data_IF_193468142894
#
_entry.id   IF_193468142894
#
_cell.length_a   1.000
_cell.length_b   1.000
_cell.length_c   1.000
_cell.angle_alpha   90.00
_cell.angle_beta   90.00
_cell.angle_gamma   90.00
#
_symmetry.space_group_name_H-M   'P 1'
#
loop_
_entity.id
_entity.type
_entity.pdbx_description
1 polymer ?
#
# COMPACT_ATOMS: atom_id res chain seq x y z
N UNK A 1 -9.58 13.89 1.80
CA UNK A 1 -10.58 14.36 1.80
C UNK A 1 -11.19 13.85 3.42
N UNK A 2 -11.93 14.96 3.74
CA UNK A 2 -12.53 15.02 4.99
C UNK A 2 -14.75 14.37 4.47
N UNK A 3 -15.03 13.40 5.79
CA UNK A 3 -15.96 12.69 4.94
C UNK A 3 -16.97 13.37 6.33
N UNK A 4 -17.84 14.04 5.28
CA UNK A 4 -18.91 15.12 6.20
C UNK A 4 -20.32 14.93 6.04
N UNK A 5 -20.58 13.90 5.14
CA UNK A 5 -22.25 13.73 4.79
C UNK A 5 -21.76 11.74 4.90
N UNK A 6 -23.29 11.14 5.23
CA UNK A 6 -22.94 9.78 4.95
C UNK A 6 -23.01 9.35 3.62
N UNK A 7 -23.32 10.01 2.63
CA UNK A 7 -22.92 9.85 0.99
C UNK A 7 -21.71 9.62 0.75
N UNK A 8 -21.05 10.39 1.37
CA UNK A 8 -19.17 10.90 1.06
C UNK A 8 -18.67 9.17 1.80
N UNK A 9 -19.32 8.95 2.99
CA UNK A 9 -18.94 7.76 3.61
C UNK A 9 -19.36 6.68 3.15
N UNK A 10 -20.57 6.54 2.40
CA UNK A 10 -20.74 5.31 1.61
C UNK A 10 -20.26 5.27 0.81
N UNK A 11 -19.69 6.01 -0.22
CA UNK A 11 -19.23 6.34 -1.20
C UNK A 11 -17.67 5.59 -1.14
N UNK A 12 -16.68 5.89 -0.04
CA UNK A 12 -15.63 6.50 0.49
C UNK A 12 -15.84 4.24 0.76
N UNK A 13 -16.57 3.93 1.61
CA UNK A 13 -16.83 2.66 1.72
C UNK A 13 -16.80 1.71 0.48
N UNK A 14 -17.49 2.05 -0.39
CA UNK A 14 -17.85 1.38 -1.58
C UNK A 14 -16.69 0.81 -2.37
N UNK A 15 -15.83 2.02 -2.56
CA UNK A 15 -14.34 1.94 -3.40
C UNK A 15 -13.80 1.11 -2.46
N UNK A 16 -13.15 1.47 -1.25
CA UNK A 16 -12.61 0.50 -0.62
C UNK A 16 -12.57 -0.96 -0.29
N UNK A 17 -14.07 -1.34 0.07
CA UNK A 17 -14.28 -2.64 -0.34
C UNK A 17 -14.09 -3.18 -2.00
N UNK A 18 -13.91 -2.31 -2.58
CA UNK A 18 -13.73 -3.08 -4.46
C UNK A 18 -12.44 -3.02 -4.24
N UNK A 19 -11.74 -2.31 -3.73
CA UNK A 19 -10.01 -2.39 -4.12
C UNK A 19 -9.43 -3.72 -3.08
N UNK A 20 -9.92 -3.97 -1.76
CA UNK A 20 -9.56 -4.86 -0.86
C UNK A 20 -9.98 -6.26 -1.38
N UNK A 21 -11.30 -6.48 -2.05
CA UNK A 21 -11.45 -7.43 -2.96
C UNK A 21 -11.09 -7.82 -4.37
N UNK A 22 -10.61 -6.99 -4.85
CA UNK A 22 -9.74 -7.10 -5.96
C UNK A 22 -8.54 -7.87 -5.01
N UNK A 23 -7.42 -7.22 -4.10
CA UNK A 23 -6.38 -7.34 -3.65
C UNK A 23 -6.50 -9.11 -3.42
N UNK A 24 -7.07 -9.17 -2.35
CA UNK A 24 -7.57 -10.62 -1.83
C UNK A 24 -8.06 -11.67 -3.12
N UNK A 25 -8.64 -10.97 -3.76
CA UNK A 25 -8.83 -12.28 -5.08
C UNK A 25 -7.41 -12.00 -5.88
N UNK A 26 -7.08 -11.25 -6.18
CA UNK A 26 -5.64 -11.49 -6.86
C UNK A 26 -4.69 -12.21 -5.77
N UNK A 27 -4.54 -11.94 -4.90
CA UNK A 27 -3.57 -12.64 -3.93
C UNK A 27 -3.69 -14.23 -3.74
N UNK A 28 -5.30 -14.35 -3.77
CA UNK A 28 -5.54 -16.12 -3.95
C UNK A 28 -5.40 -16.45 -5.18
N UNK A 29 -5.29 -15.74 -6.88
CA UNK A 29 -5.72 -16.43 -7.67
C UNK A 29 -3.93 -16.77 -8.23
N UNK A 30 -2.77 -15.78 -7.37
CA UNK A 30 -1.28 -15.91 -7.58
C UNK A 30 -0.94 -17.79 -7.43
N UNK A 31 -0.08 -17.87 -8.59
CA UNK A 31 0.45 -19.05 -9.01
C UNK A 31 1.98 -19.01 -8.85
N UNK A 32 2.53 -19.95 -8.67
CA UNK A 32 4.29 -20.64 -9.28
C UNK A 32 3.55 -20.56 -11.00
N UNK A 33 4.60 -20.15 -11.97
CA UNK A 33 4.36 -20.03 -13.44
C UNK A 33 3.60 -19.18 -13.97
N UNK A 34 3.01 -18.33 -13.08
CA UNK A 34 1.85 -17.59 -13.83
C UNK A 34 3.23 -16.16 -13.97
N UNK A 35 2.76 -15.45 -14.92
CA UNK A 35 3.41 -13.95 -15.05
C UNK A 35 2.81 -13.00 -14.22
N UNK A 36 3.47 -11.77 -13.75
CA UNK A 36 3.16 -10.60 -13.19
C UNK A 36 1.63 -9.83 -14.37
N UNK A 37 2.06 -10.11 -15.52
CA UNK A 37 0.90 -9.51 -16.42
C UNK A 37 -0.28 -10.14 -16.21
N UNK A 38 -0.56 -11.65 -16.48
CA UNK A 38 -1.55 -12.45 -16.43
C UNK A 38 -2.43 -12.30 -14.88
N UNK A 39 -1.75 -11.53 -13.82
CA UNK A 39 -2.27 -11.52 -12.55
C UNK A 39 -2.99 -10.08 -12.78
N UNK A 40 -2.17 -9.26 -13.42
CA UNK A 40 -2.70 -7.60 -13.83
C UNK A 40 -3.68 -7.54 -14.43
N UNK A 41 -3.93 -8.25 -15.36
CA UNK A 41 -4.98 -8.75 -16.40
C UNK A 41 -6.12 -8.89 -15.38
N UNK A 42 -6.10 -10.10 -14.66
CA UNK A 42 -6.96 -10.26 -13.76
C UNK A 42 -7.94 -9.32 -13.05
N UNK A 43 -6.64 -8.62 -12.17
CA UNK A 43 -6.96 -7.14 -11.51
C UNK A 43 -7.98 -6.46 -12.20
N UNK A 44 -7.50 -6.24 -13.50
CA UNK A 44 -8.06 -5.25 -14.13
C UNK A 44 -9.58 -5.31 -14.79
N UNK A 45 -9.77 -6.74 -14.72
CA UNK A 45 -11.06 -7.80 -15.06
C UNK A 45 -11.86 -7.34 -14.10
N UNK A 46 -11.25 -7.60 -12.89
CA UNK A 46 -11.99 -7.39 -11.42
C UNK A 46 -12.69 -6.04 -11.39
N UNK A 47 -11.88 -5.21 -11.22
CA UNK A 47 -11.93 -3.86 -10.96
C UNK A 47 -13.20 -3.49 -12.19
N UNK A 48 -13.14 -3.78 -13.54
CA UNK A 48 -13.60 -3.69 -14.44
C UNK A 48 -15.69 -4.20 -14.61
N UNK A 49 -15.29 -5.42 -13.59
CA UNK A 49 -16.60 -6.04 -13.19
C UNK A 49 -17.27 -5.28 -12.28
N UNK A 50 -16.64 -4.59 -11.50
CA UNK A 50 -17.16 -3.75 -10.34
C UNK A 50 -17.84 -2.52 -10.51
N UNK A 51 -17.27 -2.15 -12.20
CA UNK A 51 -17.65 -0.29 -12.73
C UNK A 51 -16.07 0.35 -12.04
N UNK A 52 -15.59 0.10 -11.69
CA UNK A 52 -14.23 0.54 -11.06
C UNK A 52 -13.53 1.23 -12.39
N UNK A 53 -12.34 2.39 -12.17
CA UNK A 53 -11.24 2.72 -12.87
C UNK A 53 -9.68 2.02 -11.98
N UNK A 54 -9.21 1.62 -12.84
CA UNK A 54 -7.43 1.76 -12.20
C UNK A 54 -7.11 3.14 -12.06
N UNK A 55 -6.65 3.57 -11.06
CA UNK A 55 -6.59 4.80 -10.22
C UNK A 55 -5.08 4.71 -10.77
N UNK A 56 -3.94 4.35 -10.60
CA UNK A 56 -2.70 5.07 -11.33
C UNK A 56 -2.69 4.38 -12.82
N UNK A 57 -3.03 3.93 -13.55
CA UNK A 57 -3.71 4.04 -14.72
C UNK A 57 -4.45 5.02 -15.72
N UNK A 58 -5.14 5.70 -14.81
CA UNK A 58 -6.18 6.62 -14.95
C UNK A 58 -5.72 8.15 -14.62
N UNK A 59 -4.81 8.07 -13.84
CA UNK A 59 -4.58 9.54 -13.40
C UNK A 59 -2.82 9.91 -13.86
N UNK A 60 -2.12 8.25 -14.20
CA UNK A 60 -0.69 8.74 -14.62
C UNK A 60 -0.42 8.09 -15.52
N UNK A 61 -1.25 7.67 -16.49
CA UNK A 61 -0.60 6.68 -17.80
C UNK A 61 0.46 5.68 -17.21
N UNK A 62 -0.05 4.98 -15.95
CA UNK A 62 0.80 3.60 -15.57
C UNK A 62 0.52 2.35 -16.40
N UNK A 63 1.13 2.11 -17.45
CA UNK A 63 1.37 1.04 -18.26
C UNK A 63 0.64 -0.39 -17.29
N UNK A 64 -0.04 -0.26 -16.36
CA UNK A 64 -0.54 -1.88 -15.97
C UNK A 64 -2.15 -1.07 -15.12
N UNK A 65 -2.77 -2.39 -14.52
CA UNK A 65 -3.49 -1.94 -14.30
C UNK A 65 -3.84 -1.69 -12.56
N UNK A 66 -2.75 -2.63 -11.92
CA UNK A 66 -2.33 -2.45 -10.49
C UNK A 66 -0.51 -2.30 -10.90
N UNK A 67 -0.13 -2.25 -9.57
CA UNK A 67 1.50 -2.28 -9.33
C UNK A 67 1.89 -3.73 -9.15
N UNK A 68 2.94 -4.44 -9.56
CA UNK A 68 3.14 -5.53 -9.02
C UNK A 68 4.46 -5.62 -9.37
N UNK A 69 5.14 -5.54 -7.43
CA UNK A 69 6.65 -5.68 -7.41
C UNK A 69 6.89 -7.29 -6.92
N UNK A 70 8.03 -7.22 -7.31
CA UNK A 70 8.56 -8.54 -7.59
C UNK A 70 10.19 -8.69 -6.71
N UNK A 71 10.36 -9.59 -5.42
CA UNK A 71 11.23 -9.64 -4.70
C UNK A 71 12.27 -7.96 -4.56
N UNK A 72 12.90 -7.49 -5.45
CA UNK A 72 14.03 -6.53 -5.12
C UNK A 72 13.27 -4.89 -5.73
N UNK A 73 12.39 -5.28 -6.04
CA UNK A 73 11.10 -4.34 -6.45
C UNK A 73 10.35 -4.04 -5.22
N UNK A 74 10.33 -2.61 -4.49
CA UNK A 74 9.56 -2.01 -3.75
C UNK A 74 8.27 -1.68 -3.39
N UNK A 75 7.87 -0.95 -4.79
CA UNK A 75 7.07 -0.43 -5.25
C UNK A 75 6.47 -0.56 -6.67
N UNK A 76 5.65 0.24 -7.32
CA UNK A 76 5.48 0.34 -8.83
C UNK A 76 6.17 -0.41 -9.70
N UNK A 77 6.25 -1.88 -9.35
CA UNK A 77 6.72 -2.69 -10.07
C UNK A 77 5.64 -2.85 -11.72
N UNK A 78 6.63 -2.58 -13.04
CA UNK A 78 5.45 -2.95 -14.01
C UNK A 78 4.96 -4.67 -14.17
N UNK A 79 3.50 -4.48 -14.47
CA UNK A 79 3.74 -5.95 -14.74
C UNK A 79 3.88 -6.14 -16.05
N UNK A 80 4.46 -7.85 -16.17
CA UNK A 80 5.17 -8.12 -17.68
C UNK A 80 5.18 -9.27 -17.60
N UNK A 81 4.92 -9.82 -18.97
CA UNK A 81 4.92 -11.40 -19.43
C UNK A 81 6.44 -11.84 -19.26
N UNK A 82 7.39 -11.09 -19.00
CA UNK A 82 8.94 -11.61 -18.37
C UNK A 82 8.76 -12.25 -17.19
N UNK A 83 8.23 -11.14 -16.42
CA UNK A 83 8.07 -11.45 -15.03
C UNK A 83 7.57 -12.98 -14.59
N UNK A 84 7.98 -13.74 -14.53
CA UNK A 84 7.10 -14.84 -14.08
C UNK A 84 7.53 -15.65 -12.42
N UNK A 85 6.42 -15.53 -12.19
CA UNK A 85 6.34 -16.18 -10.49
C UNK A 85 6.97 -17.43 -9.98
N UNK A 86 7.97 -17.18 -8.99
CA UNK A 86 8.53 -19.02 -8.72
C UNK A 86 8.40 -18.31 -7.12
N UNK A 87 8.40 -20.11 -6.90
CA UNK A 87 7.95 -20.32 -5.60
C UNK A 87 9.71 -20.18 -4.59
N UNK A 88 9.04 -19.17 -3.09
CA UNK A 88 9.90 -18.47 -2.25
C UNK A 88 9.93 -16.69 -2.92
N UNK A 89 9.06 -16.37 -3.99
CA UNK A 89 9.48 -15.05 -4.51
C UNK A 89 8.79 -14.06 -3.30
N UNK A 90 8.91 -13.37 -2.82
CA UNK A 90 8.35 -12.27 -2.44
C UNK A 90 7.75 -11.14 -3.81
N UNK A 91 6.65 -11.02 -3.47
CA UNK A 91 5.41 -10.64 -4.10
C UNK A 91 4.80 -9.34 -3.17
N UNK A 92 4.77 -8.39 -4.04
CA UNK A 92 4.06 -7.02 -3.57
C UNK A 92 2.68 -6.61 -4.55
N UNK A 93 1.43 -6.47 -4.38
CA UNK A 93 0.31 -6.17 -4.84
C UNK A 93 -0.08 -4.91 -4.05
N UNK A 94 -0.61 -4.17 -5.44
CA UNK A 94 -0.90 -2.91 -4.91
C UNK A 94 -2.10 -2.17 -5.13
N UNK A 95 -2.90 -2.08 -5.31
CA UNK A 95 -4.65 -2.29 -5.90
C UNK A 95 -4.58 -0.65 -5.30
N UNK A 96 -5.18 0.29 -6.41
CA UNK A 96 -6.05 1.32 -6.01
C UNK A 96 -6.87 2.09 -7.60
N UNK A 97 -8.07 2.27 -7.21
CA UNK A 97 -9.05 2.65 -7.99
C UNK A 97 -10.29 3.81 -7.33
N UNK A 98 -10.59 4.13 -8.82
CA UNK A 98 -12.05 5.20 -8.47
C UNK A 98 -13.17 4.27 -9.14
N UNK A 99 -13.79 4.79 -7.89
CA UNK A 99 -15.72 4.71 -8.30
C UNK A 99 -16.12 5.62 -8.31
N UNK A 100 -17.61 6.53 -9.01
CA UNK A 100 -18.03 7.67 -8.52
C UNK A 100 -17.45 8.59 -8.14
N UNK A 101 -16.23 8.81 -8.68
CA UNK A 101 -15.47 9.91 -7.86
C UNK A 101 -15.00 9.60 -6.65
N UNK A 102 -14.83 8.75 -5.95
CA UNK A 102 -14.17 7.91 -4.63
C UNK A 102 -12.95 7.13 -5.52
N UNK A 103 -11.39 7.78 -4.06
CA UNK A 103 -10.66 6.99 -4.85
C UNK A 103 -10.52 6.19 -3.43
N UNK A 104 -9.96 4.87 -3.38
CA UNK A 104 -9.03 4.02 -2.39
C UNK A 104 -7.74 3.31 -2.66
N UNK A 105 -6.74 3.29 -1.65
CA UNK A 105 -5.43 2.43 -1.91
C UNK A 105 -5.51 1.40 -0.69
N UNK A 106 -5.00 0.12 -1.37
CA UNK A 106 -4.67 -0.77 -0.85
C UNK A 106 -3.34 -1.60 -1.06
N UNK A 107 -2.38 -2.27 -0.64
CA UNK A 107 -1.00 -2.93 -0.87
C UNK A 107 -0.94 -4.14 0.24
N UNK A 108 -0.50 -5.34 -0.11
CA UNK A 108 -0.04 -6.29 0.40
C UNK A 108 1.58 -7.11 -0.12
N UNK A 109 2.29 -7.34 1.02
CA UNK A 109 3.62 -8.55 0.26
C UNK A 109 3.02 -9.73 0.95
N UNK A 110 2.98 -10.59 0.46
CA UNK A 110 3.07 -11.84 0.96
C UNK A 110 3.98 -12.76 -0.01
N UNK A 111 4.27 -14.20 0.21
CA UNK A 111 5.20 -15.18 -0.11
C UNK A 111 4.25 -15.92 -1.08
N UNK A 112 4.92 -16.56 -2.52
CA UNK A 112 4.58 -16.99 -3.85
C UNK A 112 4.86 -18.75 -3.11
N UNK A 113 4.27 -19.65 -2.52
CA UNK A 113 3.80 -20.64 -2.83
C UNK A 113 5.15 -21.14 -0.79
N UNK A 114 5.61 -21.27 -0.81
CA UNK A 114 6.62 -22.04 0.49
C UNK A 114 7.63 -20.81 0.63
N UNK A 115 7.84 -20.49 1.69
CA UNK A 115 8.70 -19.52 1.95
C UNK A 115 10.12 -20.12 2.33
N UNK A 116 11.19 -20.63 0.92
CA UNK A 116 11.82 -20.92 0.68
C UNK A 116 13.52 -20.04 1.02
N UNK A 117 13.32 -18.99 1.22
CA UNK A 117 14.42 -17.73 1.27
C UNK A 117 13.87 -16.99 2.71
N UNK A 118 13.19 -17.42 3.48
CA UNK A 118 13.24 -16.47 4.89
C UNK A 118 12.29 -15.12 4.84
N UNK A 119 11.53 -14.88 4.00
CA UNK A 119 10.83 -13.56 3.77
C UNK A 119 9.87 -13.75 4.90
N UNK A 120 9.27 -14.71 5.69
CA UNK A 120 7.90 -14.78 6.27
C UNK A 120 8.18 -13.74 7.53
N UNK A 121 8.93 -13.15 8.42
CA UNK A 121 9.68 -12.78 9.33
C UNK A 121 9.50 -11.22 9.09
N UNK A 122 10.29 -10.56 7.78
CA UNK A 122 9.92 -9.47 6.78
C UNK A 122 8.35 -9.09 6.83
N UNK A 123 7.40 -10.12 5.89
CA UNK A 123 6.45 -9.85 5.55
C UNK A 123 5.21 -9.72 7.41
N UNK A 124 5.14 -10.36 8.05
CA UNK A 124 4.90 -10.39 9.42
C UNK A 124 5.05 -9.65 10.13
N UNK A 125 6.36 -8.99 10.16
CA UNK A 125 6.48 -8.04 10.10
C UNK A 125 5.84 -6.52 10.11
N UNK A 126 6.20 -6.06 8.74
CA UNK A 126 5.70 -5.24 8.02
C UNK A 126 4.19 -5.13 8.58
N UNK A 127 3.37 -6.17 8.25
CA UNK A 127 1.69 -6.03 8.52
C UNK A 127 1.47 -6.17 9.98
N UNK A 128 2.20 -6.36 11.09
CA UNK A 128 2.03 -6.22 12.24
C UNK A 128 2.31 -4.68 12.85
N UNK A 129 3.20 -4.05 12.06
CA UNK A 129 3.72 -2.80 12.53
C UNK A 129 2.79 -2.07 11.63
N UNK A 130 1.79 -2.30 10.75
CA UNK A 130 1.03 -1.38 10.35
C UNK A 130 -0.23 -1.57 10.91
N UNK A 131 -0.57 -2.71 11.25
CA UNK A 131 -2.14 -2.51 11.93
C UNK A 131 -2.08 -2.19 13.43
N UNK A 132 -0.67 -2.35 14.07
CA UNK A 132 -0.47 -2.12 15.97
C UNK A 132 -0.42 -0.31 15.32
N UNK A 133 0.16 0.26 14.41
CA UNK A 133 0.36 1.74 14.60
C UNK A 133 -0.80 2.47 13.75
N UNK A 134 -1.60 1.90 12.76
CA UNK A 134 -2.86 2.12 12.38
C UNK A 134 -3.92 2.38 13.96
N UNK A 135 -3.60 1.71 14.62
CA UNK A 135 -4.29 1.34 15.69
C UNK A 135 -4.67 2.44 16.87
N UNK A 136 -3.22 3.14 16.88
CA UNK A 136 -2.50 4.24 17.53
C UNK A 136 -2.84 5.54 17.28
N UNK A 137 -3.43 5.80 16.02
CA UNK A 137 -3.49 7.15 15.07
C UNK A 137 -4.80 7.62 15.97
N UNK A 138 -4.82 9.21 15.94
CA UNK A 138 -5.61 9.80 16.53
C UNK A 138 -5.92 11.18 16.16
N UNK A 139 -7.18 11.93 16.35
CA UNK A 139 -6.93 13.04 15.42
C UNK A 139 -6.12 14.18 16.71
N UNK A 140 -5.50 14.79 15.93
CA UNK A 140 -4.12 15.60 16.15
C UNK A 140 -3.03 15.49 16.68
N UNK A 141 -2.80 14.07 16.41
CA UNK A 141 -1.03 13.65 16.10
C UNK A 141 -0.86 14.27 15.42
N UNK A 142 0.49 14.10 15.41
CA UNK A 142 1.35 14.63 14.48
C UNK A 142 1.84 13.86 13.44
N UNK A 143 2.08 14.07 12.50
CA UNK A 143 2.55 13.43 11.14
C UNK A 143 3.40 12.59 11.71
N UNK A 144 4.80 13.81 11.67
CA UNK A 144 6.08 12.96 12.05
C UNK A 144 6.31 12.22 13.38
N UNK A 145 5.67 12.57 14.50
CA UNK A 145 5.57 11.76 15.63
C UNK A 145 5.18 10.06 15.20
N UNK A 146 4.00 10.12 14.55
CA UNK A 146 3.79 8.99 13.94
C UNK A 146 4.55 7.91 12.88
N UNK A 147 5.16 8.79 12.04
CA UNK A 147 6.27 8.32 11.39
C UNK A 147 7.37 7.67 11.98
N UNK A 148 8.19 8.82 13.35
CA UNK A 148 9.08 8.27 14.28
C UNK A 148 9.20 6.90 14.85
N UNK A 149 7.37 6.76 14.99
CA UNK A 149 7.20 5.64 16.14
C UNK A 149 7.16 4.21 14.55
N UNK A 150 6.93 4.16 13.54
CA UNK A 150 7.16 3.20 12.70
C UNK A 150 8.33 3.18 12.28
N UNK A 151 9.19 3.73 12.63
CA UNK A 151 11.08 3.99 12.51
C UNK A 151 11.55 2.87 13.65
N UNK A 152 11.02 3.46 14.68
CA UNK A 152 11.63 3.32 16.17
C UNK A 152 11.40 1.66 16.04
N UNK A 153 9.95 1.16 15.93
CA UNK A 153 9.33 -0.20 15.98
C UNK A 153 10.10 -1.02 14.59
N UNK A 154 10.10 -0.58 13.56
CA UNK A 154 10.52 -1.15 12.88
C UNK A 154 12.35 -1.34 13.18
N UNK A 155 13.33 -0.92 13.86
CA UNK A 155 14.07 -1.00 14.53
C UNK A 155 14.40 -1.71 15.43
N UNK A 156 13.48 -1.93 16.19
CA UNK A 156 13.07 -2.82 17.49
C UNK A 156 13.52 -4.16 16.98
N UNK A 157 12.82 -4.59 16.14
CA UNK A 157 12.53 -5.69 15.20
C UNK A 157 13.86 -5.72 14.45
N UNK A 158 15.42 -4.90 14.05
CA UNK A 158 16.29 -5.57 13.30
C UNK A 158 16.33 -5.29 11.80
N UNK A 159 14.73 -4.18 12.04
CA UNK A 159 14.83 -3.86 10.23
C UNK A 159 14.33 -2.30 9.58
N UNK A 160 14.70 -1.80 8.92
CA UNK A 160 14.53 -0.44 8.23
C UNK A 160 13.32 0.07 7.77
N UNK A 161 13.38 1.25 7.90
CA UNK A 161 12.03 1.68 7.15
C UNK A 161 13.07 2.30 5.45
N UNK A 162 12.15 2.48 4.52
CA UNK A 162 12.16 3.08 3.70
C UNK A 162 11.53 4.91 3.83
N UNK A 163 12.98 5.72 3.75
CA UNK A 163 12.52 7.22 4.34
C UNK A 163 11.99 7.89 2.89
N UNK A 164 11.89 7.81 2.19
CA UNK A 164 11.79 8.46 0.67
C UNK A 164 10.19 8.25 0.10
N UNK A 165 9.28 6.93 0.59
CA UNK A 165 8.28 6.36 0.30
C UNK A 165 7.13 6.70 1.79
N UNK A 166 5.78 6.98 1.50
CA UNK A 166 4.84 7.35 2.00
C UNK A 166 3.84 7.10 1.85
N UNK A 167 2.88 6.95 3.01
CA UNK A 167 1.35 7.17 3.26
C UNK A 167 0.99 8.50 2.89
N UNK A 168 -0.40 8.90 2.17
CA UNK A 168 -1.03 10.32 2.13
C UNK A 168 -2.96 10.09 2.15
N UNK A 169 -3.05 11.41 2.01
CA UNK A 169 -4.41 11.54 1.94
C UNK A 169 -4.63 10.93 0.60
N UNK A 170 -6.21 10.06 0.90
CA UNK A 170 -6.96 9.63 0.16
C UNK A 170 -8.46 10.10 -0.56
N UNK A 171 -9.26 10.04 -1.26
CA UNK A 171 -10.55 10.30 -1.20
C UNK A 171 -11.40 10.98 -2.46
N UNK A 172 -11.30 12.32 -3.07
CA UNK A 172 -11.68 12.62 -4.20
C UNK A 172 -10.74 12.51 -5.60
N UNK A 173 -9.40 12.31 -5.04
CA UNK A 173 -8.21 11.71 -5.81
C UNK A 173 -7.06 10.92 -5.61
N UNK A 174 -6.31 10.42 -5.89
CA UNK A 174 -5.55 9.25 -5.28
C UNK A 174 -4.93 9.54 -4.64
N UNK A 175 -4.19 11.00 -4.91
CA UNK A 175 -3.27 11.47 -3.77
C UNK A 175 -3.69 13.49 -3.25
N UNK A 176 -3.74 13.17 -2.26
CA UNK A 176 -4.46 14.44 -1.31
C UNK A 176 -3.69 14.91 -0.21
N UNK A 177 -4.39 15.96 0.77
CA UNK A 177 -3.52 16.56 1.64
C UNK A 177 -3.61 15.33 2.86
N UNK A 178 -2.76 14.82 3.46
CA UNK A 178 -1.58 15.03 3.51
C UNK A 178 -1.11 14.76 2.28
N UNK A 179 0.01 15.09 2.20
CA UNK A 179 0.89 14.70 0.71
C UNK A 179 1.84 13.50 1.13
N UNK A 180 2.45 13.83 2.67
CA UNK A 180 2.98 12.99 3.07
C UNK A 180 3.00 12.32 4.24
N UNK A 181 2.75 10.95 4.75
CA UNK A 181 3.03 10.08 5.86
C UNK A 181 3.96 9.20 5.75
N UNK A 182 5.10 9.83 5.99
CA UNK A 182 6.45 9.17 6.00
C UNK A 182 6.74 8.16 7.07
N UNK A 183 7.44 7.33 6.81
CA UNK A 183 7.76 6.31 7.52
C UNK A 183 9.15 5.94 8.79
N UNK A 184 9.29 7.47 8.84
CA UNK A 184 10.50 8.22 9.58
C UNK A 184 9.94 9.71 10.01
N UNK A 185 10.85 10.16 11.24
CA UNK A 185 10.67 11.34 11.86
C UNK A 185 11.09 12.09 10.61
N UNK A 186 10.31 13.23 10.41
CA UNK A 186 10.30 14.35 9.73
C UNK A 186 10.02 15.55 10.35
N UNK A 187 11.06 16.30 10.62
CA UNK A 187 10.93 17.47 11.87
C UNK A 187 10.72 18.45 11.24
N UNK A 188 10.96 18.69 9.73
CA UNK A 188 10.04 19.59 9.15
C UNK A 188 8.59 19.59 8.63
N UNK A 189 7.62 18.36 9.10
CA UNK A 189 6.63 18.52 9.10
C UNK A 189 5.70 18.52 10.30
N UNK A 190 4.78 20.05 10.47
CA UNK A 190 3.96 20.07 11.52
C UNK A 190 3.02 19.87 11.57
N UNK A 191 2.53 18.67 10.05
CA UNK A 191 0.87 18.52 9.71
C UNK A 191 0.14 17.48 10.84
N UNK A 192 -1.32 17.54 10.87
CA UNK A 192 -1.74 16.61 11.99
C UNK A 192 -2.54 15.89 11.21
N UNK A 193 -2.94 14.46 11.82
CA UNK A 193 -4.26 13.63 11.11
C UNK A 193 -5.41 14.89 11.88
N UNK A 194 -6.40 14.62 11.16
CA UNK A 194 -7.25 15.28 10.87
C UNK A 194 -8.35 14.49 11.70
N UNK A 195 -9.63 15.22 11.97
CA UNK A 195 -10.95 14.40 12.19
C UNK A 195 -11.47 13.96 11.10
N UNK A 196 -12.41 12.91 11.07
CA UNK A 196 -12.97 12.79 9.79
C UNK A 196 -12.49 12.74 8.15
N UNK A 197 -10.89 12.72 8.05
CA UNK A 197 -10.41 12.66 7.05
C UNK A 197 -9.87 10.98 6.86
N UNK A 198 -9.81 10.88 5.41
CA UNK A 198 -9.03 9.80 4.93
C UNK A 198 -8.03 9.68 4.26
N UNK A 199 -7.02 8.71 4.94
CA UNK A 199 -5.91 8.18 4.31
C UNK A 199 -5.50 7.02 4.30
N UNK A 200 -4.52 6.92 3.22
CA UNK A 200 -3.90 5.43 2.95
C UNK A 200 -2.30 5.67 3.82
N UNK A 201 -2.32 4.78 4.72
CA UNK A 201 -1.50 4.26 5.52
C UNK A 201 -0.42 3.21 5.15
N UNK A 202 0.48 3.47 4.20
CA UNK A 202 1.56 2.45 4.20
C UNK A 202 2.79 2.52 4.72
N UNK A 203 3.85 1.78 4.46
CA UNK A 203 4.87 0.63 5.85
C UNK A 203 5.57 -0.34 4.86
N UNK A 204 6.82 0.91 4.28
CA UNK A 204 7.91 -0.21 3.24
C UNK A 204 8.86 -0.22 4.64
N UNK A 205 8.70 -1.90 4.89
CA UNK A 205 9.58 -2.14 5.83
C UNK A 205 10.67 -2.88 5.35
N UNK A 206 11.57 -2.79 5.87
CA UNK A 206 13.16 -3.53 4.74
C UNK A 206 14.60 -3.87 5.67
N UNK A 207 15.00 -4.95 5.46
CA UNK A 207 15.65 -5.59 5.59
C UNK A 207 16.81 -5.04 5.39
N UNK A 208 17.54 -4.13 4.43
CA UNK A 208 18.86 -3.70 4.70
C UNK A 208 18.67 -1.67 3.65
N UNK A 209 17.78 -1.67 2.94
CA UNK A 209 17.78 -0.66 2.06
C UNK A 209 16.87 0.81 3.03
N UNK A 210 17.29 1.78 3.07
CA UNK A 210 16.79 3.05 3.48
C UNK A 210 16.08 3.83 2.90
N UNK A 211 16.39 4.06 0.93
CA UNK A 211 15.73 4.82 0.36
C UNK A 211 15.81 3.82 -0.72
N UNK A 212 14.17 4.59 -1.36
CA UNK A 212 14.19 3.79 -2.71
C UNK A 212 14.80 5.13 -3.87
N UNK A 213 14.96 4.39 -5.07
CA UNK A 213 15.55 4.97 -6.14
C UNK A 213 14.58 4.33 -7.46
N UNK A 214 14.36 5.21 -8.61
CA UNK A 214 13.64 4.89 -9.47
C UNK A 214 14.70 3.99 -10.72
N UNK A 215 13.97 3.09 -11.41
CA UNK A 215 14.66 2.38 -12.46
C UNK A 215 14.21 3.44 -13.69
N UNK A 216 14.95 2.96 -14.78
CA UNK A 216 15.70 3.69 -16.27
C UNK A 216 13.67 3.65 -16.93
N UNK A 217 12.76 2.58 -16.23
CA UNK A 217 11.31 2.40 -16.75
C UNK A 217 10.56 3.72 -16.17
N UNK A 218 11.35 4.54 -15.67
CA UNK A 218 9.95 5.49 -15.25
C UNK A 218 9.30 5.06 -14.37
N UNK A 219 9.13 4.26 -14.01
CA UNK A 219 8.38 3.88 -12.59
C UNK A 219 9.01 2.75 -11.06
N UNK A 220 9.36 1.86 -11.65
CA UNK A 220 10.07 0.58 -11.08
C UNK A 220 10.89 1.22 -9.77
N UNK A 221 10.37 1.17 -8.89
CA UNK A 221 11.21 1.34 -7.46
C UNK A 221 11.79 0.34 -7.03
N UNK A 222 13.53 0.49 -6.51
CA UNK A 222 14.15 -0.49 -6.00
C UNK A 222 15.17 0.33 -4.76
N UNK A 223 15.63 -0.77 -3.51
CA UNK A 223 16.61 -0.26 -2.72
C UNK A 223 17.87 0.45 -3.23
N UNK A 224 18.02 1.79 -2.24
CA UNK A 224 19.47 1.77 -2.86
C UNK A 224 20.49 1.00 -2.18
N UNK A 225 20.53 0.01 -1.38
CA UNK A 225 21.59 -1.05 -1.08
C UNK A 225 21.14 -2.43 -0.65
N UNK A 226 20.05 -2.68 -2.02
CA UNK A 226 19.37 -3.99 -2.23
C UNK A 226 19.01 -4.55 -1.02
N UNK A 227 18.62 -6.21 -0.53
CA UNK A 227 17.80 -6.43 0.28
C UNK A 227 16.23 -6.53 -0.05
N UNK A 228 15.61 -7.08 1.05
CA UNK A 228 14.08 -6.66 0.29
C UNK A 228 13.43 -5.93 1.11
N UNK A 229 12.29 -5.34 0.81
CA UNK A 229 11.07 -4.47 1.35
C UNK A 229 9.46 -5.26 1.53
N UNK A 230 9.04 -4.92 2.50
CA UNK A 230 7.75 -5.92 2.44
C UNK A 230 6.68 -4.68 2.70
N UNK A 231 6.03 -4.09 1.67
CA UNK A 231 4.88 -3.23 1.95
C UNK A 231 3.80 -3.40 2.19
N UNK A 232 2.55 -3.51 3.58
CA UNK A 232 1.21 -3.46 3.64
C UNK A 232 0.33 -1.58 3.64
N UNK A 233 -0.50 -2.07 3.43
CA UNK A 233 -1.21 -0.95 3.46
C UNK A 233 -2.76 -0.68 3.31
N UNK A 234 -3.27 0.33 4.17
CA UNK A 234 -4.82 0.42 4.64
C UNK A 234 -5.05 1.67 3.95
N UNK A 235 -6.55 2.05 3.29
CA UNK A 235 -7.20 2.92 3.60
C UNK A 235 -7.67 3.07 4.63
N UNK A 236 -7.82 4.19 5.67
CA UNK A 236 -8.35 4.16 6.68
C UNK A 236 -9.40 5.64 6.79
N UNK A 237 -10.14 5.61 7.98
CA UNK A 237 -11.25 6.94 8.34
C UNK A 237 -10.63 7.43 10.02
N UNK A 238 -10.36 8.41 9.83
CA UNK A 238 -9.81 8.89 11.24
C UNK A 238 -10.92 9.33 11.99
N UNK A 239 -11.42 8.50 13.45
CA UNK A 239 -12.14 8.89 13.86
C UNK A 239 -11.89 9.75 15.46
N UNK A 240 -12.73 10.21 15.94
CA UNK A 240 -12.61 10.43 17.69
C UNK A 240 -12.03 9.34 18.16
N UNK A 241 -12.06 8.11 18.27
CA UNK A 241 -11.51 6.87 18.65
C UNK A 241 -10.44 6.40 18.14
N UNK A 242 -10.98 4.91 17.74
CA UNK A 242 -10.09 3.90 16.63
C UNK A 242 -10.44 4.54 15.08
N UNK A 243 -9.01 4.68 14.26
CA UNK A 243 -9.57 4.46 13.06
C UNK A 243 -10.40 3.38 12.52
N UNK A 244 -11.05 3.73 11.74
CA UNK A 244 -12.15 2.62 11.13
C UNK A 244 -11.13 2.27 9.82
N UNK A 245 -10.47 0.67 9.37
CA UNK A 245 -10.08 0.42 8.59
C UNK A 245 -11.23 0.11 7.06
N UNK A 246 -11.11 1.26 6.28
CA UNK A 246 -12.52 1.13 5.19
C UNK A 246 -12.27 -0.08 4.06
N UNK A 247 -10.68 -0.49 4.26
CA UNK A 247 -10.08 -1.96 2.95
C UNK A 247 -9.63 -3.08 3.94
N UNK A 248 -10.92 -3.47 5.07
CA UNK A 248 -10.71 -4.22 5.84
C UNK A 248 -10.92 -5.59 5.15
N UNK A 249 -11.44 -5.78 3.92
CA UNK A 249 -11.95 -6.29 3.30
C UNK A 249 -11.05 -7.39 2.84
N UNK A 250 -9.59 -6.86 2.58
CA UNK A 250 -8.50 -7.83 2.29
C UNK A 250 -8.28 -9.00 3.27
N UNK A 251 -8.78 -8.74 4.08
CA UNK A 251 -8.05 -9.87 5.72
C UNK A 251 -6.61 -9.51 5.64
N UNK A 252 -5.94 -8.56 5.59
CA UNK A 252 -4.30 -8.10 5.93
C UNK A 252 -4.14 -8.06 7.78
#
# INVERSE_FOLDING_TARGET
MSINTEEEFIGMQKVSDVVAVVLRKMKSYTKIGMTTKELDDYGGELLTSFGAKSAPKHTYEFPGFTCISLNHEIAHGIPSDKKVLKEGDLINIDVSAELNGFWSDNGTSFIVGRDIHGHKRLVDSSRNILIDRISSIRPGMKISDFGKSIERQAKSNGLKVIKNLAGHGVGRSLHEDPEYILNCEDKSNNSRFKLNSVVAIEMFISTKSSYATELNDGWTLVGNNGGYVAQHEHTILITKTKPIILTSANEI
#
